data_IF_387245049900
#
_entry.id   IF_387245049900
#
_cell.length_a   1.000
_cell.length_b   1.000
_cell.length_c   1.000
_cell.angle_alpha   90.00
_cell.angle_beta   90.00
_cell.angle_gamma   90.00
#
_symmetry.space_group_name_H-M   'P 1'
#
loop_
_entity.id
_entity.type
_entity.pdbx_description
1 polymer ?
#
# COMPACT_ATOMS: atom_id res chain seq x y z
N UNK A 1 26.62 9.07 4.83
CA UNK A 1 25.30 9.22 4.43
C UNK A 1 23.91 8.64 5.43
N UNK A 2 23.02 9.29 5.19
CA UNK A 2 22.24 8.94 5.77
C UNK A 2 20.49 8.74 4.80
N UNK A 3 19.75 7.75 5.32
CA UNK A 3 18.63 7.46 4.81
C UNK A 3 17.31 6.49 5.40
N UNK A 4 16.82 6.00 5.02
CA UNK A 4 15.45 5.07 5.70
C UNK A 4 15.82 3.89 4.76
N UNK A 5 15.87 2.86 5.70
CA UNK A 5 16.03 1.53 5.43
C UNK A 5 15.61 0.90 4.10
N UNK A 6 14.39 1.12 3.77
CA UNK A 6 14.28 0.53 2.33
C UNK A 6 14.49 1.11 1.38
N UNK A 7 15.22 2.41 1.09
CA UNK A 7 15.89 2.90 0.43
C UNK A 7 17.18 2.92 0.17
N UNK A 8 17.52 1.96 -1.21
CA UNK A 8 19.19 1.56 -1.35
C UNK A 8 19.40 2.62 -1.73
N UNK A 9 21.12 2.53 -1.57
CA UNK A 9 22.00 4.11 -2.46
C UNK A 9 22.81 3.37 -2.70
N UNK A 10 23.66 3.09 -4.13
CA UNK A 10 25.00 2.76 -4.61
C UNK A 10 25.58 3.73 -5.16
N UNK A 11 26.79 4.00 -5.40
CA UNK A 11 27.86 3.63 -4.16
C UNK A 11 27.34 4.22 -2.78
N UNK A 12 27.78 3.67 -1.62
CA UNK A 12 27.31 4.79 -0.67
C UNK A 12 28.34 5.54 -0.18
N UNK A 13 29.75 5.40 -0.67
CA UNK A 13 30.68 6.67 -0.99
C UNK A 13 30.94 7.02 -2.18
N UNK A 14 31.60 7.71 -2.87
CA UNK A 14 32.41 8.15 -3.82
C UNK A 14 33.87 8.93 -4.01
N UNK A 15 34.32 9.15 -5.06
CA UNK A 15 34.95 10.50 -5.37
C UNK A 15 34.92 11.10 -6.98
N UNK A 16 34.63 12.63 -6.61
CA UNK A 16 34.57 13.45 -8.11
C UNK A 16 33.35 13.28 -8.44
N UNK A 17 33.21 13.35 -10.08
CA UNK A 17 32.13 13.05 -10.26
C UNK A 17 31.51 11.75 -10.77
N UNK A 18 29.96 10.92 -10.22
CA UNK A 18 29.89 9.83 -10.00
C UNK A 18 28.69 9.75 -10.27
N UNK A 19 28.01 8.56 -10.19
CA UNK A 19 26.40 8.41 -10.83
C UNK A 19 25.92 7.79 -9.05
N UNK A 20 24.94 8.09 -9.02
CA UNK A 20 24.55 7.79 -7.62
C UNK A 20 23.28 7.27 -8.26
N UNK A 21 23.14 5.52 -7.79
CA UNK A 21 21.78 4.81 -8.07
C UNK A 21 20.91 4.88 -6.60
N UNK A 22 19.54 5.28 -6.84
CA UNK A 22 19.00 5.50 -5.61
C UNK A 22 17.70 4.41 -5.99
N UNK A 23 17.40 3.11 -5.01
CA UNK A 23 16.41 2.57 -5.69
C UNK A 23 15.49 2.19 -4.31
N UNK A 24 14.45 1.19 -4.63
CA UNK A 24 13.67 0.96 -3.58
C UNK A 24 12.89 -0.43 -3.96
N UNK A 25 12.66 -1.50 -2.99
CA UNK A 25 11.82 -2.77 -3.29
C UNK A 25 10.21 -1.85 -3.29
N UNK A 26 9.46 -2.80 -3.60
CA UNK A 26 8.05 -2.81 -4.15
C UNK A 26 7.17 -2.46 -2.47
N UNK A 27 6.48 -1.10 -2.40
CA UNK A 27 6.10 -1.20 -1.01
C UNK A 27 4.04 -1.69 -1.12
N UNK A 28 4.27 -2.31 -0.35
CA UNK A 28 2.91 -2.91 -0.14
C UNK A 28 2.07 -2.42 0.48
N UNK A 29 2.21 -1.34 1.68
CA UNK A 29 1.62 -0.35 2.92
C UNK A 29 0.87 0.41 2.34
N UNK A 30 -0.21 0.74 2.12
CA UNK A 30 -1.61 1.56 1.65
C UNK A 30 -0.99 3.05 1.63
N UNK A 31 -0.10 3.60 2.52
CA UNK A 31 0.78 4.95 3.17
C UNK A 31 1.44 5.65 2.47
N UNK A 32 1.79 6.54 1.65
CA UNK A 32 2.63 6.54 0.98
C UNK A 32 3.95 7.10 1.48
N UNK A 33 5.58 6.31 1.77
CA UNK A 33 6.63 6.26 3.00
C UNK A 33 7.89 7.56 2.08
N UNK A 34 8.09 8.23 2.70
CA UNK A 34 8.87 9.34 2.52
C UNK A 34 11.01 9.34 3.38
N UNK A 35 11.45 9.78 2.58
CA UNK A 35 13.18 9.67 3.05
C UNK A 35 13.62 10.86 2.43
N UNK A 36 14.68 11.24 3.29
CA UNK A 36 15.97 12.01 2.47
C UNK A 36 17.02 11.61 2.21
N UNK A 37 17.52 11.32 1.35
CA UNK A 37 19.33 11.12 0.95
C UNK A 37 20.18 12.07 1.51
N UNK A 38 20.85 12.12 2.08
CA UNK A 38 21.93 13.06 2.48
C UNK A 38 23.12 12.80 1.97
N UNK A 39 23.52 13.27 1.14
CA UNK A 39 24.87 12.98 0.75
C UNK A 39 26.01 14.28 1.12
N UNK A 40 26.62 13.39 2.21
CA UNK A 40 27.69 14.40 2.46
C UNK A 40 29.01 14.62 2.18
N UNK A 41 29.84 15.58 1.54
CA UNK A 41 31.13 15.62 1.27
C UNK A 41 32.04 15.13 2.05
N UNK A 42 33.22 14.74 1.75
CA UNK A 42 34.77 14.32 2.40
C UNK A 42 34.96 15.69 3.46
N UNK A 43 35.25 15.07 4.80
CA UNK A 43 35.86 16.26 5.44
C UNK A 43 34.88 16.91 6.38
N UNK A 44 33.07 16.53 5.88
CA UNK A 44 32.31 17.53 6.40
C UNK A 44 31.90 19.03 6.06
N UNK A 45 33.07 19.41 4.79
CA UNK A 45 32.93 20.52 4.42
C UNK A 45 31.96 20.57 3.06
N UNK A 46 30.80 22.11 3.37
CA UNK A 46 29.91 22.04 2.70
C UNK A 46 30.08 22.28 1.15
N UNK A 47 29.35 21.90 0.07
CA UNK A 47 28.50 21.83 -0.06
C UNK A 47 27.77 19.90 0.17
N UNK A 48 26.88 19.91 1.17
CA UNK A 48 26.45 18.25 1.02
C UNK A 48 25.12 18.47 0.26
N UNK A 49 24.49 17.47 -0.18
CA UNK A 49 23.42 17.63 -1.12
C UNK A 49 22.44 16.57 -0.15
N UNK A 50 20.74 17.30 -0.41
CA UNK A 50 19.29 16.26 -0.05
C UNK A 50 18.77 15.69 -1.11
N UNK A 51 18.73 14.50 -1.16
CA UNK A 51 17.68 14.21 -1.89
C UNK A 51 15.96 13.80 -1.86
N UNK A 52 14.87 14.27 -2.27
CA UNK A 52 14.25 14.02 -1.56
C UNK A 52 13.46 12.51 -1.76
N UNK A 53 13.01 11.81 -1.36
CA UNK A 53 12.58 10.32 -1.99
C UNK A 53 11.11 10.07 -1.52
N UNK A 54 10.36 9.70 -2.45
CA UNK A 54 8.57 9.87 -2.21
C UNK A 54 8.28 8.35 -3.01
N UNK A 55 7.92 7.49 -2.10
CA UNK A 55 7.45 5.84 -2.60
C UNK A 55 5.98 5.95 -2.41
N UNK A 56 4.97 5.89 -3.65
CA UNK A 56 3.33 5.55 -3.41
C UNK A 56 2.97 4.55 -2.73
N UNK A 57 1.76 4.78 -1.65
CA UNK A 57 1.38 3.48 -1.04
C UNK A 57 1.14 2.53 -2.09
N UNK A 58 0.98 1.38 -2.09
CA UNK A 58 -0.28 0.28 -2.78
C UNK A 58 -1.57 0.94 -3.06
N UNK A 59 -1.99 0.83 -4.30
CA UNK A 59 -3.32 0.83 -5.10
C UNK A 59 -4.13 0.04 -4.24
N UNK A 60 -5.55 0.85 -4.02
CA UNK A 60 -6.96 -0.03 -2.88
C UNK A 60 -7.01 -0.95 -3.89
N UNK A 61 -7.24 -2.27 -3.01
CA UNK A 61 -7.82 -3.19 -3.96
C UNK A 61 -8.63 -4.13 -2.83
N UNK A 62 -9.76 -4.95 -3.20
CA UNK A 62 -10.33 -5.47 -2.59
C UNK A 62 -10.77 -6.68 -3.44
N UNK A 63 -10.68 -7.87 -2.82
CA UNK A 63 -11.29 -9.12 -3.41
C UNK A 63 -12.57 -9.76 -2.39
N UNK A 64 -12.75 -10.51 -3.30
CA UNK A 64 -14.44 -11.11 -2.30
C UNK A 64 -14.04 -12.70 -2.58
N UNK A 65 -14.64 -13.25 -1.94
CA UNK A 65 -14.32 -15.31 -2.25
C UNK A 65 -16.03 -15.04 -3.32
N UNK A 66 -15.56 -16.07 -4.34
CA UNK A 66 -16.25 -16.61 -5.52
C UNK A 66 -17.08 -17.38 -5.34
N UNK A 67 -16.94 -18.07 -3.82
CA UNK A 67 -18.07 -19.07 -3.45
C UNK A 67 -19.63 -18.67 -3.61
N UNK A 68 -20.37 -19.04 -4.02
CA UNK A 68 -21.79 -18.91 -3.79
C UNK A 68 -22.63 -19.93 -2.63
N UNK A 69 -22.49 -19.56 -1.43
CA UNK A 69 -23.17 -20.51 -0.89
C UNK A 69 -24.49 -20.36 -1.03
N UNK A 70 -25.00 -21.42 -0.68
CA UNK A 70 -26.93 -21.85 -0.91
C UNK A 70 -27.02 -21.18 0.85
N UNK A 71 -28.08 -20.54 0.75
CA UNK A 71 -29.01 -20.66 2.08
C UNK A 71 -30.22 -22.10 2.09
N UNK A 72 -30.16 -22.53 3.49
CA UNK A 72 -30.96 -23.53 3.47
C UNK A 72 -32.17 -22.80 3.82
N UNK A 73 -33.76 -23.82 3.27
CA UNK A 73 -34.62 -23.44 3.23
C UNK A 73 -35.59 -23.54 4.68
N UNK A 74 -34.61 -23.74 5.85
CA UNK A 74 -34.73 -23.76 7.36
C UNK A 74 -34.45 -22.11 7.62
N UNK A 75 -33.72 -21.48 7.17
CA UNK A 75 -32.81 -20.57 7.10
C UNK A 75 -31.64 -20.44 7.65
N UNK A 76 -30.42 -19.69 7.79
CA UNK A 76 -29.08 -20.04 8.19
C UNK A 76 -28.36 -18.86 8.02
N UNK A 77 -27.00 -19.07 8.50
CA UNK A 77 -25.85 -18.22 8.27
C UNK A 77 -25.22 -18.06 7.13
N UNK A 78 -24.67 -17.04 5.90
CA UNK A 78 -24.13 -16.95 4.83
C UNK A 78 -22.70 -16.16 5.34
N UNK A 79 -21.76 -16.80 5.20
CA UNK A 79 -20.39 -15.91 5.75
C UNK A 79 -19.67 -15.43 3.82
N UNK A 80 -19.81 -14.33 3.95
CA UNK A 80 -19.14 -13.97 2.33
C UNK A 80 -17.80 -13.55 3.16
N UNK A 81 -16.75 -13.86 2.39
CA UNK A 81 -15.20 -13.85 2.46
C UNK A 81 -14.82 -13.24 1.75
N UNK A 82 -13.30 -12.25 2.60
CA UNK A 82 -12.91 -10.98 1.01
C UNK A 82 -11.33 -10.61 2.15
N UNK A 83 -10.78 -10.11 0.99
CA UNK A 83 -9.72 -9.07 1.72
C UNK A 83 -9.71 -7.40 1.00
N UNK A 84 -9.62 -6.71 2.16
CA UNK A 84 -9.17 -5.18 1.58
C UNK A 84 -8.10 -4.39 1.76
N UNK A 85 -7.60 -3.78 1.55
CA UNK A 85 -6.54 -2.76 1.95
C UNK A 85 -7.15 -1.35 1.93
N UNK A 86 -8.38 -0.88 1.51
CA UNK A 86 -8.84 0.62 2.08
C UNK A 86 -9.10 0.40 3.37
N UNK A 87 -8.91 1.78 3.76
CA UNK A 87 -9.50 2.60 4.81
C UNK A 87 -10.83 2.62 5.86
N UNK A 88 -11.34 2.61 4.61
CA UNK A 88 -13.36 2.91 4.60
C UNK A 88 -13.30 1.52 4.21
N UNK A 89 -14.15 0.53 4.30
CA UNK A 89 -15.12 -0.27 3.45
C UNK A 89 -16.64 0.13 3.56
N UNK A 90 -17.29 0.00 2.72
CA UNK A 90 -18.98 0.23 2.58
C UNK A 90 -19.48 -0.98 1.78
N UNK A 91 -20.52 -2.07 2.08
CA UNK A 91 -20.99 -2.95 1.76
C UNK A 91 -21.93 -2.69 1.95
N UNK A 92 -22.98 -3.31 0.82
CA UNK A 92 -24.79 -3.27 0.71
C UNK A 92 -25.21 -4.62 0.65
N UNK A 93 -25.80 -5.34 1.36
CA UNK A 93 -26.64 -5.86 1.57
C UNK A 93 -28.67 -5.91 0.80
N UNK A 94 -28.25 -6.96 0.01
CA UNK A 94 -29.80 -6.58 -0.95
C UNK A 94 -30.51 -8.14 -0.68
N UNK A 95 -31.39 -8.16 -0.21
CA UNK A 95 -32.57 -9.33 -0.61
C UNK A 95 -33.37 -9.18 -1.93
N UNK A 96 -33.57 -10.58 -2.41
CA UNK A 96 -34.83 -9.99 -3.55
C UNK A 96 -35.62 -11.34 -2.91
N UNK A 97 -36.56 -10.99 -2.89
CA UNK A 97 -38.13 -11.27 -2.18
C UNK A 97 -39.33 -11.02 -3.08
N UNK A 98 -39.94 -12.24 -3.67
CA UNK A 98 -40.75 -12.70 -5.29
C UNK A 98 -40.11 -11.05 -6.26
N UNK A 99 -38.89 -11.08 -6.52
CA UNK A 99 -38.43 -10.09 -7.67
C UNK A 99 -38.30 -8.78 -7.17
N UNK A 100 -38.79 -8.40 -5.73
CA UNK A 100 -38.64 -6.81 -5.32
C UNK A 100 -37.25 -7.05 -4.47
N UNK A 101 -36.16 -6.04 -5.02
CA UNK A 101 -35.10 -5.65 -3.99
C UNK A 101 -35.37 -4.84 -2.87
N UNK A 102 -35.01 -5.45 -1.84
CA UNK A 102 -34.89 -5.25 -0.31
C UNK A 102 -34.02 -5.01 0.67
N UNK A 103 -33.28 -3.62 0.78
CA UNK A 103 -32.18 -3.32 1.46
C UNK A 103 -32.39 -4.52 2.51
N UNK A 104 -31.53 -4.94 3.18
CA UNK A 104 -31.12 -5.69 4.63
C UNK A 104 -30.47 -4.85 5.47
N UNK A 105 -31.38 -3.34 6.05
CA UNK A 105 -30.60 -2.75 7.17
C UNK A 105 -30.46 -3.82 8.24
N UNK A 106 -29.32 -3.32 9.08
CA UNK A 106 -28.74 -3.92 10.21
C UNK A 106 -29.39 -3.62 11.68
#
# INVERSE_FOLDING_TARGET
MAKASWCNVSPMSGKRDGVLTISAGAHTGRVARNTVVTVTAANGTRPSASIAVSQAGAGVSTTMDTSKPDLPSSGGVVNINGTSNSSKLKWTCTARVMGVDMPIDD
#
